data_IF_025063766936
#
_entry.id   IF_025063766936
#
_cell.length_a   1.000
_cell.length_b   1.000
_cell.length_c   1.000
_cell.angle_alpha   90.00
_cell.angle_beta   90.00
_cell.angle_gamma   90.00
#
_symmetry.space_group_name_H-M   'P 1'
#
loop_
_entity.id
_entity.type
_entity.pdbx_description
1 polymer ?
#
# COMPACT_ATOMS: atom_id res chain seq x y z
N UNK A 1 73.97 -70.90 65.90
CA UNK A 1 74.08 -69.29 66.55
C UNK A 1 73.35 -68.69 65.11
N UNK A 2 71.81 -69.27 64.93
CA UNK A 2 70.68 -68.62 65.82
C UNK A 2 70.12 -66.93 64.68
N UNK A 3 68.96 -66.82 63.91
CA UNK A 3 67.39 -67.65 63.79
C UNK A 3 66.98 -66.94 63.06
N UNK A 4 66.83 -67.89 62.09
CA UNK A 4 64.82 -68.04 61.56
C UNK A 4 64.28 -66.62 61.28
N UNK A 5 63.18 -66.86 60.78
CA UNK A 5 62.47 -67.89 59.67
C UNK A 5 61.39 -67.13 58.68
N UNK A 6 61.17 -67.88 57.42
CA UNK A 6 59.85 -67.94 56.70
C UNK A 6 59.03 -66.68 56.24
N UNK A 7 58.42 -66.37 54.94
CA UNK A 7 57.89 -67.46 54.13
C UNK A 7 57.56 -66.20 53.42
N UNK A 8 57.23 -66.59 51.95
CA UNK A 8 56.30 -66.17 50.44
C UNK A 8 55.11 -65.31 50.52
N UNK A 9 54.70 -64.35 49.44
CA UNK A 9 53.78 -64.13 49.16
C UNK A 9 53.85 -62.92 47.73
N UNK A 10 53.83 -63.37 46.90
CA UNK A 10 53.75 -63.06 45.73
C UNK A 10 52.59 -61.33 45.32
N UNK A 11 53.07 -60.61 44.53
CA UNK A 11 53.11 -60.22 43.34
C UNK A 11 53.87 -58.85 42.52
N UNK A 12 54.61 -59.33 41.06
CA UNK A 12 55.18 -58.18 40.73
C UNK A 12 54.95 -56.93 40.54
N UNK A 13 55.88 -55.67 40.36
CA UNK A 13 55.94 -54.52 39.82
C UNK A 13 56.46 -54.47 38.69
N UNK A 14 55.71 -53.92 37.63
CA UNK A 14 55.98 -53.63 36.30
C UNK A 14 57.58 -53.29 35.67
N UNK A 15 57.90 -53.81 34.51
CA UNK A 15 59.34 -53.38 33.93
C UNK A 15 59.26 -52.11 33.28
N UNK A 16 59.72 -51.07 33.42
CA UNK A 16 60.19 -49.70 32.86
C UNK A 16 60.57 -49.99 31.71
N UNK A 17 59.46 -49.64 30.56
CA UNK A 17 59.33 -49.58 29.29
C UNK A 17 59.57 -48.33 28.92
N UNK A 18 60.61 -47.40 28.23
CA UNK A 18 61.00 -45.95 27.84
C UNK A 18 60.40 -46.21 25.87
N UNK A 19 59.22 -45.70 26.36
CA UNK A 19 58.43 -45.27 25.19
C UNK A 19 58.75 -43.75 24.97
N UNK A 20 59.70 -43.75 23.53
CA UNK A 20 59.46 -42.74 22.77
C UNK A 20 58.21 -42.48 22.48
N UNK A 21 57.34 -41.43 22.57
CA UNK A 21 56.60 -40.97 22.30
C UNK A 21 56.36 -40.09 20.76
N UNK A 22 56.34 -40.69 19.83
CA UNK A 22 56.33 -40.02 18.87
C UNK A 22 55.15 -38.98 18.70
N UNK A 23 55.59 -37.34 18.43
CA UNK A 23 54.69 -36.53 18.50
C UNK A 23 53.83 -36.61 17.23
N UNK A 24 52.73 -36.94 16.88
CA UNK A 24 52.04 -36.71 15.65
C UNK A 24 50.81 -36.26 16.47
N UNK A 25 50.50 -34.85 16.26
CA UNK A 25 49.76 -33.86 16.63
C UNK A 25 48.92 -33.61 15.21
N UNK A 26 47.87 -33.47 14.95
CA UNK A 26 46.97 -32.97 14.78
C UNK A 26 47.38 -32.62 12.78
N UNK A 27 47.27 -33.43 12.25
CA UNK A 27 46.77 -33.90 10.83
C UNK A 27 46.31 -35.19 10.73
N UNK A 28 45.11 -35.15 11.28
CA UNK A 28 43.85 -35.52 11.00
C UNK A 28 43.47 -35.30 9.36
N UNK A 29 43.64 -36.44 8.20
CA UNK A 29 43.20 -36.17 7.09
C UNK A 29 41.59 -35.87 6.78
N UNK A 30 41.15 -34.76 6.64
CA UNK A 30 39.30 -34.57 6.64
C UNK A 30 39.13 -35.50 5.63
N UNK A 31 38.24 -36.90 6.11
CA UNK A 31 37.08 -37.73 5.32
C UNK A 31 37.17 -36.79 4.35
N UNK A 32 37.20 -37.54 2.93
CA UNK A 32 36.50 -36.96 1.97
C UNK A 32 34.83 -36.80 1.99
N UNK A 33 34.28 -35.66 1.07
CA UNK A 33 33.25 -35.19 1.12
C UNK A 33 32.06 -35.97 0.85
N UNK A 34 33.01 -37.55 0.59
CA UNK A 34 31.95 -38.75 -0.62
C UNK A 34 30.82 -39.44 0.47
N UNK A 35 30.94 -39.50 1.85
CA UNK A 35 30.59 -39.83 2.80
C UNK A 35 29.57 -39.19 3.17
N UNK A 36 29.74 -37.78 3.50
CA UNK A 36 28.36 -36.78 3.62
C UNK A 36 27.64 -36.56 2.65
N UNK A 37 26.37 -37.53 2.67
CA UNK A 37 25.23 -36.83 1.57
C UNK A 37 25.24 -35.58 1.05
N UNK A 38 25.28 -35.88 -0.35
CA UNK A 38 25.86 -34.84 -1.58
C UNK A 38 24.67 -33.96 -1.54
N UNK A 39 23.71 -33.75 -0.34
CA UNK A 39 23.05 -32.96 -0.86
C UNK A 39 23.08 -31.79 0.41
N UNK A 40 22.77 -30.50 0.07
CA UNK A 40 23.16 -28.94 0.63
C UNK A 40 22.34 -29.33 2.27
N UNK A 41 21.84 -29.97 2.41
CA UNK A 41 21.13 -29.86 3.77
C UNK A 41 22.22 -30.62 4.89
N UNK A 42 22.72 -31.82 4.33
CA UNK A 42 24.17 -32.13 5.11
C UNK A 42 24.83 -31.06 5.94
N UNK A 43 25.11 -30.06 5.55
CA UNK A 43 25.93 -28.78 5.67
C UNK A 43 25.21 -27.52 6.23
N UNK A 44 24.09 -27.29 5.64
CA UNK A 44 23.08 -26.22 6.10
C UNK A 44 22.07 -26.08 6.44
N UNK A 45 21.52 -27.78 7.14
CA UNK A 45 20.58 -27.90 7.99
C UNK A 45 19.52 -28.58 7.07
N UNK A 46 18.05 -28.82 7.77
CA UNK A 46 16.85 -28.81 6.96
C UNK A 46 15.93 -28.14 7.58
N UNK A 47 15.03 -26.82 6.92
CA UNK A 47 14.38 -26.38 6.90
C UNK A 47 13.22 -27.02 6.65
N UNK A 48 12.10 -26.48 7.62
CA UNK A 48 10.99 -26.81 6.76
C UNK A 48 9.73 -26.46 5.84
N UNK A 49 10.33 -27.32 4.80
CA UNK A 49 9.88 -27.54 3.69
C UNK A 49 10.18 -28.13 2.66
N UNK A 50 8.71 -28.72 1.89
CA UNK A 50 9.01 -29.76 0.78
C UNK A 50 9.41 -28.95 -0.38
N UNK A 51 10.02 -27.70 -0.65
CA UNK A 51 10.47 -26.88 -1.97
C UNK A 51 12.05 -27.52 -2.52
N UNK A 52 12.79 -27.08 -3.35
CA UNK A 52 13.91 -27.54 -3.97
C UNK A 52 15.05 -26.79 -3.00
N UNK A 53 14.66 -25.73 -2.01
CA UNK A 53 15.36 -24.91 -1.01
C UNK A 53 15.78 -25.97 0.63
N UNK A 54 14.85 -26.76 0.86
CA UNK A 54 15.07 -27.06 2.07
C UNK A 54 16.19 -27.40 2.79
N UNK A 55 17.08 -26.96 2.49
CA UNK A 55 18.72 -26.67 3.16
C UNK A 55 19.22 -25.16 3.24
N UNK A 56 18.70 -24.81 4.51
CA UNK A 56 19.32 -23.79 5.27
C UNK A 56 18.82 -23.97 6.87
N UNK A 57 19.54 -22.74 7.73
CA UNK A 57 19.44 -22.44 9.01
C UNK A 57 18.47 -22.62 9.90
N UNK A 58 18.13 -22.91 11.09
CA UNK A 58 19.00 -23.90 11.81
C UNK A 58 18.67 -25.31 11.27
N UNK A 59 19.85 -26.02 11.59
CA UNK A 59 21.42 -25.25 12.28
C UNK A 59 22.36 -24.77 11.68
N UNK A 60 22.68 -23.68 11.98
CA UNK A 60 23.67 -23.02 10.96
C UNK A 60 25.01 -24.30 10.67
N UNK A 61 25.85 -23.70 10.00
CA UNK A 61 26.96 -24.67 9.31
C UNK A 61 27.75 -25.43 10.80
N UNK A 62 27.22 -27.07 10.49
CA UNK A 62 28.19 -27.62 10.97
C UNK A 62 29.16 -27.13 11.72
N UNK A 63 30.63 -27.13 11.02
CA UNK A 63 31.57 -26.42 11.52
C UNK A 63 31.84 -25.73 12.51
N UNK A 64 31.10 -24.61 12.49
CA UNK A 64 30.50 -23.48 13.76
C UNK A 64 30.21 -24.43 15.11
N UNK A 65 29.72 -25.43 15.43
CA UNK A 65 29.07 -26.05 15.62
C UNK A 65 27.56 -26.37 16.22
N UNK A 66 26.83 -26.20 14.74
CA UNK A 66 25.33 -26.33 15.08
C UNK A 66 24.68 -25.85 15.46
N UNK A 67 24.41 -24.13 15.56
CA UNK A 67 24.10 -23.15 16.22
C UNK A 67 22.76 -22.60 15.84
N UNK A 68 21.82 -23.26 16.65
CA UNK A 68 20.32 -23.18 16.58
C UNK A 68 20.02 -21.58 16.87
N UNK A 69 20.19 -20.77 17.82
CA UNK A 69 19.63 -19.68 17.82
C UNK A 69 19.90 -18.42 16.89
N UNK A 70 18.82 -17.98 16.54
CA UNK A 70 18.74 -16.49 15.51
C UNK A 70 19.26 -15.54 16.35
N UNK A 71 20.11 -15.36 17.34
CA UNK A 71 20.41 -14.66 17.81
C UNK A 71 22.23 -14.35 17.08
N UNK A 72 22.48 -15.63 16.26
CA UNK A 72 23.55 -15.55 15.94
C UNK A 72 23.22 -15.30 14.70
N UNK A 73 23.76 -14.70 13.51
CA UNK A 73 23.64 -14.17 11.57
C UNK A 73 23.64 -15.22 11.19
N UNK A 74 24.63 -16.50 11.19
CA UNK A 74 24.28 -17.63 10.46
C UNK A 74 22.96 -18.58 10.53
N UNK A 75 22.17 -18.07 11.79
CA UNK A 75 20.87 -18.54 11.57
C UNK A 75 19.49 -17.13 11.25
N UNK A 76 19.97 -16.40 12.04
CA UNK A 76 19.14 -15.02 12.28
C UNK A 76 17.37 -15.38 11.42
N UNK A 77 17.02 -14.67 10.51
CA UNK A 77 15.85 -15.13 9.94
C UNK A 77 15.48 -15.33 8.83
N UNK A 78 16.60 -16.39 8.67
CA UNK A 78 16.29 -17.40 7.24
C UNK A 78 14.97 -18.23 7.40
N UNK A 79 14.77 -19.03 8.71
CA UNK A 79 13.20 -19.77 8.58
C UNK A 79 12.49 -18.31 8.12
N UNK A 80 12.45 -17.36 8.75
CA UNK A 80 11.07 -16.29 8.39
C UNK A 80 10.83 -15.85 6.76
N UNK A 81 11.94 -15.90 6.09
CA UNK A 81 12.10 -15.46 4.37
C UNK A 81 11.95 -16.29 3.92
N UNK A 82 12.51 -17.87 4.02
CA UNK A 82 12.40 -18.89 3.44
C UNK A 82 10.81 -19.76 3.65
N UNK A 83 10.22 -19.47 4.89
CA UNK A 83 8.72 -20.40 4.90
C UNK A 83 7.61 -19.05 4.59
N UNK A 84 8.14 -18.01 4.30
CA UNK A 84 6.88 -16.39 4.55
C UNK A 84 6.25 -16.19 5.48
N UNK A 85 4.94 -15.56 5.35
CA UNK A 85 4.41 -15.41 6.55
C UNK A 85 3.35 -14.88 6.56
N UNK A 86 1.97 -13.84 7.50
CA UNK A 86 1.05 -12.30 6.78
C UNK A 86 1.26 -12.16 5.38
N UNK A 87 2.68 -11.32 5.50
CA UNK A 87 2.45 -9.97 4.24
C UNK A 87 3.51 -10.95 2.99
N UNK A 88 3.95 -11.56 2.75
CA UNK A 88 5.10 -12.05 2.02
C UNK A 88 4.95 -13.85 1.56
N UNK A 89 5.30 -14.06 0.31
CA UNK A 89 5.19 -15.72 -0.08
C UNK A 89 6.62 -16.04 0.50
N UNK A 90 7.50 -17.20 0.56
CA UNK A 90 8.22 -17.59 0.99
C UNK A 90 10.04 -17.05 -0.28
N UNK A 91 10.90 -16.14 -0.05
CA UNK A 91 11.69 -16.02 -0.60
C UNK A 91 13.10 -17.31 -1.00
N UNK A 92 13.09 -17.14 -1.90
CA UNK A 92 14.52 -18.24 -2.42
C UNK A 92 15.50 -17.27 -2.12
N UNK A 93 16.47 -18.39 -2.23
CA UNK A 93 17.97 -18.45 -1.66
C UNK A 93 18.97 -17.36 -2.46
N UNK A 94 18.69 -17.14 -3.83
CA UNK A 94 19.34 -16.10 -4.87
C UNK A 94 19.02 -15.22 -4.79
N UNK A 95 17.33 -14.28 -3.88
CA UNK A 95 16.91 -13.31 -3.72
C UNK A 95 18.68 -12.62 -2.69
N UNK A 96 19.43 -13.56 -1.63
CA UNK A 96 20.45 -12.79 -0.81
C UNK A 96 21.70 -13.44 -1.47
N UNK A 97 21.93 -14.17 -2.21
CA UNK A 97 23.53 -15.55 -2.09
C UNK A 97 23.28 -15.79 -3.64
N UNK A 98 24.60 -15.95 -4.07
CA UNK A 98 24.83 -16.71 -5.06
C UNK A 98 24.49 -17.97 -4.90
N UNK A 99 23.65 -19.54 -4.90
CA UNK A 99 23.34 -20.28 -4.75
C UNK A 99 24.08 -21.17 -5.36
N UNK A 100 25.06 -22.06 -5.16
CA UNK A 100 26.11 -23.11 -6.19
C UNK A 100 24.88 -24.20 -6.29
N UNK A 101 25.54 -24.44 -7.93
CA UNK A 101 25.34 -26.22 -8.31
C UNK A 101 25.56 -27.25 -7.63
N UNK A 102 26.80 -27.03 -7.19
CA UNK A 102 27.66 -28.32 -6.47
C UNK A 102 28.35 -27.36 -5.69
N UNK A 103 28.98 -29.06 -4.64
CA UNK A 103 29.54 -28.33 -2.77
C UNK A 103 31.09 -27.33 -3.36
N UNK A 104 31.44 -27.92 -4.49
CA UNK A 104 32.73 -26.90 -4.69
C UNK A 104 33.02 -26.06 -5.56
N UNK A 105 31.62 -25.15 -5.77
CA UNK A 105 32.07 -23.94 -6.73
C UNK A 105 32.75 -22.98 -6.48
N UNK A 106 33.23 -22.51 -7.07
CA UNK A 106 34.18 -21.36 -6.61
C UNK A 106 33.44 -20.49 -6.05
N UNK A 107 33.90 -19.94 -4.80
CA UNK A 107 33.58 -19.10 -4.06
C UNK A 107 32.41 -19.78 -2.69
N UNK A 108 31.86 -21.25 -2.96
CA UNK A 108 31.31 -21.46 -2.15
C UNK A 108 31.89 -22.06 -1.02
N UNK A 109 33.06 -22.94 -0.74
CA UNK A 109 33.87 -23.35 0.10
C UNK A 109 35.54 -22.66 -0.08
N UNK A 110 35.44 -21.41 1.07
CA UNK A 110 36.76 -20.60 0.46
C UNK A 110 37.15 -20.48 2.24
N UNK A 111 38.17 -19.27 2.43
CA UNK A 111 38.28 -18.97 3.10
C UNK A 111 37.51 -17.80 4.24
N UNK A 112 36.93 -16.68 2.97
CA UNK A 112 36.12 -15.53 3.41
C UNK A 112 34.87 -15.89 4.14
N UNK A 113 34.57 -15.34 4.97
CA UNK A 113 34.25 -15.51 6.23
C UNK A 113 33.51 -14.22 6.68
N UNK A 114 32.22 -13.87 7.09
CA UNK A 114 30.59 -14.89 6.54
C UNK A 114 30.37 -14.71 4.23
N UNK A 115 29.44 -16.18 4.53
CA UNK A 115 29.15 -16.25 3.32
C UNK A 115 28.74 -14.63 2.11
N UNK A 116 28.97 -14.66 1.14
CA UNK A 116 28.58 -13.58 0.10
C UNK A 116 27.20 -13.43 0.09
N UNK A 117 27.38 -12.18 0.02
CA UNK A 117 25.84 -11.40 0.23
C UNK A 117 25.87 -10.92 -1.41
N UNK A 118 25.10 -11.58 -2.17
CA UNK A 118 24.81 -10.72 -3.76
C UNK A 118 23.53 -10.87 -4.16
N UNK A 119 22.62 -9.82 -3.49
CA UNK A 119 21.35 -9.39 -3.66
C UNK A 119 21.05 -9.51 -4.85
N UNK A 120 19.95 -10.30 -5.57
CA UNK A 120 19.32 -9.55 -6.91
C UNK A 120 17.71 -10.28 -6.64
N UNK A 121 17.07 -10.14 -7.83
CA UNK A 121 15.43 -10.36 -7.96
C UNK A 121 14.72 -9.39 -6.84
N UNK A 122 14.17 -9.87 -6.48
CA UNK A 122 13.10 -9.04 -5.34
C UNK A 122 13.86 -8.45 -4.66
N UNK A 123 15.06 -8.42 -4.25
CA UNK A 123 15.81 -7.76 -3.59
C UNK A 123 15.85 -6.13 -3.76
N UNK A 124 16.36 -6.49 -5.22
CA UNK A 124 16.29 -5.22 -6.09
C UNK A 124 15.11 -4.45 -6.64
N UNK A 125 14.24 -4.50 -6.64
CA UNK A 125 12.87 -4.47 -6.79
C UNK A 125 12.65 -3.01 -6.84
N UNK A 126 12.41 -2.15 -7.54
CA UNK A 126 11.72 -0.48 -7.54
C UNK A 126 13.51 -0.03 -7.41
N UNK A 127 14.25 -0.70 -8.86
CA UNK A 127 15.48 0.26 -8.19
C UNK A 127 16.58 -0.06 -7.03
N UNK A 128 16.52 -0.51 -5.83
CA UNK A 128 17.15 -0.58 -4.72
C UNK A 128 18.48 -1.37 -5.01
N UNK A 129 19.04 0.00 -4.06
CA UNK A 129 20.63 -0.53 -4.22
C UNK A 129 20.59 -1.32 -2.64
N UNK A 130 20.14 -2.84 -2.80
CA UNK A 130 20.22 -3.63 -1.81
C UNK A 130 21.73 -3.89 -0.79
N UNK A 131 21.99 -3.52 0.39
CA UNK A 131 22.74 -3.70 1.07
C UNK A 131 22.53 -4.48 2.21
N UNK A 132 23.55 -5.01 3.39
CA UNK A 132 24.02 -5.71 4.48
C UNK A 132 24.83 -5.00 4.84
N UNK A 133 24.78 -4.44 6.82
CA UNK A 133 26.06 -3.60 7.03
C UNK A 133 26.26 -5.21 8.13
N UNK A 134 27.28 -5.72 8.05
CA UNK A 134 27.48 -6.67 8.89
C UNK A 134 28.29 -6.56 10.41
N UNK A 135 28.97 -5.08 10.59
CA UNK A 135 28.66 -4.81 11.67
C UNK A 135 27.19 -4.02 12.70
N UNK A 136 26.38 -3.82 11.97
CA UNK A 136 25.49 -3.37 12.80
C UNK A 136 24.19 -4.63 12.77
N UNK A 137 24.42 -5.57 11.43
CA UNK A 137 23.64 -6.88 11.61
C UNK A 137 22.47 -6.15 10.58
N UNK A 138 22.15 -4.92 10.04
CA UNK A 138 21.12 -4.90 9.26
C UNK A 138 21.01 -4.49 8.26
N UNK A 139 19.72 -5.16 7.34
CA UNK A 139 19.65 -4.94 5.71
C UNK A 139 18.84 -3.81 5.44
N UNK A 140 19.41 -3.68 4.11
CA UNK A 140 18.53 -2.46 3.42
C UNK A 140 18.12 -2.83 1.85
N UNK A 141 17.43 -3.23 1.75
CA UNK A 141 16.32 -4.09 0.42
C UNK A 141 15.44 -3.01 -0.14
N UNK A 142 14.89 -3.84 -0.90
CA UNK A 142 13.26 -3.34 -1.34
C UNK A 142 12.80 -3.57 -0.73
N UNK A 143 12.18 -4.79 -0.40
CA UNK A 143 11.33 -5.53 0.93
C UNK A 143 11.67 -4.07 2.73
N UNK A 144 12.70 -4.26 2.61
CA UNK A 144 13.18 -3.21 3.72
C UNK A 144 13.01 -2.17 3.08
N UNK A 145 12.68 -1.59 2.64
CA UNK A 145 11.93 0.15 2.47
C UNK A 145 13.08 0.97 2.07
N UNK A 146 14.16 0.37 1.03
CA UNK A 146 15.19 1.34 0.84
C UNK A 146 14.66 2.04 -0.53
N UNK A 147 13.68 2.16 -0.61
CA UNK A 147 12.65 2.88 -1.82
C UNK A 147 11.18 3.38 -1.46
N UNK A 148 10.75 2.50 -0.63
CA UNK A 148 10.07 2.50 0.05
C UNK A 148 9.02 3.75 0.82
N UNK A 149 8.58 5.13 0.74
CA UNK A 149 8.47 5.69 1.65
C UNK A 149 7.42 5.69 2.91
N UNK A 150 7.76 6.05 3.38
CA UNK A 150 6.49 6.03 4.66
C UNK A 150 7.17 5.20 6.00
N UNK A 151 8.06 3.96 5.29
CA UNK A 151 8.12 2.69 6.11
C UNK A 151 8.87 3.20 7.60
N UNK A 152 8.60 2.58 8.91
CA UNK A 152 9.45 2.91 9.87
C UNK A 152 10.34 1.89 10.69
N UNK A 153 10.18 1.19 9.87
CA UNK A 153 11.44 0.07 10.00
C UNK A 153 12.32 -0.41 8.62
N UNK A 154 12.71 0.46 8.32
CA UNK A 154 13.79 0.11 6.67
C UNK A 154 15.12 -0.31 6.96
N UNK A 155 15.56 -0.37 7.92
CA UNK A 155 17.02 -1.23 8.64
C UNK A 155 16.65 -2.02 9.37
N UNK A 156 15.69 -2.96 9.32
CA UNK A 156 15.47 -4.15 10.69
C UNK A 156 16.69 -4.86 10.82
N UNK A 157 17.21 -5.46 12.27
CA UNK A 157 18.22 -6.19 12.72
C UNK A 157 17.85 -7.33 12.10
N UNK A 158 18.49 -8.32 11.70
CA UNK A 158 18.57 -9.52 10.81
C UNK A 158 18.37 -10.97 11.99
N UNK A 159 19.04 -10.48 13.21
CA UNK A 159 18.99 -11.20 14.14
C UNK A 159 18.12 -11.42 15.29
N UNK A 160 16.78 -10.60 14.82
CA UNK A 160 15.70 -10.16 15.61
C UNK A 160 14.30 -10.56 14.89
N UNK A 161 14.07 -11.48 15.12
CA UNK A 161 12.49 -12.52 14.68
C UNK A 161 11.67 -12.21 15.75
N UNK A 162 11.42 -11.35 16.64
CA UNK A 162 10.26 -11.54 17.62
C UNK A 162 9.08 -11.26 17.19
N UNK A 163 8.97 -10.76 15.98
CA UNK A 163 7.62 -9.90 14.97
C UNK A 163 7.73 -8.65 15.39
N UNK A 164 8.57 -7.79 16.25
CA UNK A 164 8.43 -6.28 16.00
C UNK A 164 9.27 -5.39 15.25
N UNK A 165 9.61 -6.06 14.15
CA UNK A 165 9.90 -5.57 12.76
C UNK A 165 9.19 -5.36 11.79
N UNK A 166 7.75 -6.86 11.86
CA UNK A 166 6.90 -7.27 10.62
C UNK A 166 5.66 -6.23 10.93
N UNK A 167 5.60 -5.11 11.23
CA UNK A 167 4.30 -4.32 11.36
C UNK A 167 3.96 -4.04 9.93
N UNK A 168 2.90 -3.67 9.65
CA UNK A 168 2.03 -3.33 8.22
C UNK A 168 2.40 -1.83 7.94
N UNK A 169 3.30 -1.35 8.66
CA UNK A 169 4.03 0.15 8.41
C UNK A 169 5.45 0.04 8.45
N UNK A 170 6.29 -1.17 8.53
CA UNK A 170 7.43 -1.55 8.38
C UNK A 170 8.18 -0.73 7.01
N UNK A 171 7.84 -1.35 6.28
CA UNK A 171 8.85 -1.05 5.02
C UNK A 171 8.11 -0.05 4.33
N UNK A 172 6.27 0.06 4.26
CA UNK A 172 6.17 1.20 3.55
C UNK A 172 5.03 2.58 4.60
N UNK A 173 4.78 3.37 4.18
CA UNK A 173 3.91 4.33 5.20
C UNK A 173 2.20 3.78 4.93
N UNK A 174 1.43 3.35 6.46
CA UNK A 174 -0.10 3.17 5.65
C UNK A 174 -0.92 4.10 6.59
N UNK A 175 -1.60 4.40 5.82
CA UNK A 175 -1.29 4.60 3.96
C UNK A 175 0.16 4.84 3.47
N UNK A 176 0.09 4.81 2.37
CA UNK A 176 1.54 5.45 1.57
C UNK A 176 1.55 7.20 1.91
N UNK A 177 2.86 8.15 1.91
CA UNK A 177 2.60 9.18 1.93
C UNK A 177 1.96 9.74 0.61
N UNK A 178 1.42 11.40 0.24
CA UNK A 178 0.92 12.41 -0.80
C UNK A 178 1.83 11.67 -1.78
N UNK A 179 1.11 11.42 -2.69
CA UNK A 179 -0.05 12.02 -3.79
C UNK A 179 -1.05 10.65 -3.39
N UNK A 180 -0.73 9.29 -2.77
CA UNK A 180 -1.67 8.23 -2.16
C UNK A 180 -2.42 9.10 -1.23
N UNK A 181 -4.37 8.27 -1.70
CA UNK A 181 -4.97 8.59 -0.79
C UNK A 181 -4.84 8.36 1.13
N UNK A 182 -5.08 9.77 2.07
CA UNK A 182 -4.93 8.92 2.89
C UNK A 182 -6.15 8.59 4.19
N UNK A 183 -6.23 7.06 3.05
CA UNK A 183 -7.43 6.31 3.68
C UNK A 183 -6.63 4.84 4.09
N UNK A 184 -7.20 4.21 5.11
CA UNK A 184 -6.65 2.48 5.52
C UNK A 184 -7.76 1.83 5.02
N UNK A 185 -8.72 2.19 3.75
CA UNK A 185 -9.55 1.31 3.20
C UNK A 185 -8.77 0.38 1.84
N UNK A 186 -7.57 0.07 2.21
CA UNK A 186 -6.76 -0.59 1.20
C UNK A 186 -7.56 -1.87 0.13
N UNK A 187 -7.91 -2.53 0.63
CA UNK A 187 -8.78 -2.92 -0.76
C UNK A 187 -9.67 -2.32 -1.75
N UNK A 188 -10.20 -1.26 -1.58
CA UNK A 188 -10.99 -0.38 -2.19
C UNK A 188 -9.92 -0.04 -3.71
N UNK A 189 -9.04 0.10 -3.67
CA UNK A 189 -7.99 0.62 -4.71
C UNK A 189 -6.96 -1.31 -4.75
N UNK A 190 -6.76 -1.81 -3.94
CA UNK A 190 -5.71 -2.92 -3.95
C UNK A 190 -6.10 -3.92 -3.72
N UNK A 191 -7.49 -4.34 -3.71
CA UNK A 191 -8.86 -5.27 -3.30
C UNK A 191 -8.23 -7.02 -4.08
N UNK A 192 -7.19 -7.00 -4.76
CA UNK A 192 -6.51 -8.34 -5.37
C UNK A 192 -5.65 -8.59 -4.54
N UNK A 193 -4.64 -7.59 -3.64
CA UNK A 193 -3.41 -7.98 -2.46
C UNK A 193 -4.18 -8.20 -1.02
N UNK A 194 -5.11 -7.13 -0.81
CA UNK A 194 -5.54 -6.65 0.35
C UNK A 194 -6.81 -6.83 0.69
N UNK A 195 -7.45 -7.61 1.70
CA UNK A 195 -9.08 -7.68 1.77
C UNK A 195 -9.53 -6.52 2.72
N UNK A 196 -10.75 -6.39 2.69
CA UNK A 196 -11.39 -5.26 3.73
C UNK A 196 -10.40 -4.88 4.90
N UNK A 197 -10.80 -5.98 5.80
CA UNK A 197 -9.93 -6.11 7.00
C UNK A 197 -8.20 -5.73 7.35
N UNK A 198 -7.41 -5.10 5.82
CA UNK A 198 -6.37 -5.26 5.89
C UNK A 198 -5.50 -6.21 5.81
N UNK A 199 -5.58 -7.38 5.72
CA UNK A 199 -4.84 -8.72 5.43
C UNK A 199 -4.71 -9.02 4.19
N UNK A 200 -3.54 -9.54 3.91
CA UNK A 200 -2.80 -9.78 3.03
C UNK A 200 -3.49 -11.09 1.85
N UNK A 201 -4.19 -11.20 0.96
CA UNK A 201 -5.05 -12.51 0.97
C UNK A 201 -3.75 -13.07 -0.31
N UNK A 202 -2.94 -12.37 -1.27
CA UNK A 202 -1.75 -13.02 -2.33
C UNK A 202 -1.08 -12.32 -1.89
N UNK A 203 -0.43 -12.68 -1.11
CA UNK A 203 0.96 -12.88 -0.31
C UNK A 203 2.10 -12.87 -1.87
N UNK A 204 1.42 -13.48 -2.41
CA UNK A 204 2.61 -13.63 -4.10
C UNK A 204 2.82 -12.00 -4.65
N UNK A 205 1.83 -11.09 -4.40
CA UNK A 205 1.43 -9.96 -5.23
C UNK A 205 2.21 -8.81 -3.93
N UNK A 206 1.79 -9.27 -2.83
CA UNK A 206 2.31 -8.07 -2.00
C UNK A 206 3.36 -7.09 -1.92
N UNK A 207 4.59 -8.43 -2.25
CA UNK A 207 5.66 -8.27 -2.66
C UNK A 207 6.71 -8.87 -3.54
N UNK A 208 6.32 -8.43 -4.51
CA UNK A 208 6.71 -8.42 -6.02
C UNK A 208 7.25 -7.67 -6.69
N UNK A 209 7.42 -6.41 -6.36
CA UNK A 209 8.27 -5.17 -7.13
C UNK A 209 6.88 -4.44 -8.18
N UNK A 210 5.94 -4.79 -7.93
CA UNK A 210 5.05 -4.00 -8.57
C UNK A 210 3.72 -3.77 -7.94
N UNK A 211 3.42 -2.52 -8.44
CA UNK A 211 1.88 -2.30 -7.50
C UNK A 211 0.81 -2.68 -8.36
N UNK A 212 -0.24 -3.46 -7.50
CA UNK A 212 -1.52 -3.92 -7.81
C UNK A 212 -2.65 -2.58 -7.71
N UNK A 213 -2.71 -2.29 -8.88
CA UNK A 213 -4.12 -1.10 -8.47
C UNK A 213 -5.56 -1.91 -9.36
N UNK A 214 -6.75 -1.79 -8.72
CA UNK A 214 -7.34 -2.23 -9.66
C UNK A 214 -7.77 -1.08 -10.90
N UNK A 215 -7.06 -1.32 -11.70
CA UNK A 215 -6.92 -0.34 -13.29
C UNK A 215 -7.88 -0.43 -14.38
N UNK A 216 -9.04 -1.92 -14.03
CA UNK A 216 -10.79 -1.49 -14.93
C UNK A 216 -11.49 -1.05 -13.42
N UNK A 217 -11.39 -0.36 -12.52
CA UNK A 217 -12.14 0.55 -11.52
C UNK A 217 -12.52 1.47 -12.04
N UNK A 218 -14.14 1.18 -12.01
CA UNK A 218 -15.29 2.41 -12.40
C UNK A 218 -14.71 3.57 -11.18
N UNK A 219 -14.70 4.88 -11.69
CA UNK A 219 -14.70 5.90 -10.28
C UNK A 219 -15.04 5.77 -8.99
N UNK A 220 -16.38 5.44 -9.20
CA UNK A 220 -16.58 4.86 -7.28
C UNK A 220 -15.69 3.82 -6.45
N UNK A 221 -15.02 3.11 -7.13
CA UNK A 221 -14.36 2.52 -6.62
C UNK A 221 -13.56 3.19 -5.54
N UNK A 222 -13.10 4.63 -5.90
CA UNK A 222 -12.19 5.13 -4.97
C UNK A 222 -12.56 6.62 -4.40
N UNK A 223 -13.93 7.31 -4.83
CA UNK A 223 -14.64 8.33 -4.79
C UNK A 223 -15.79 8.00 -5.14
N UNK A 224 -17.08 8.21 -4.08
CA UNK A 224 -18.28 8.15 -5.17
C UNK A 224 -19.23 6.81 -4.17
N UNK A 225 -20.24 6.58 -5.02
CA UNK A 225 -20.81 5.18 -4.97
C UNK A 225 -21.26 4.29 -5.71
N UNK A 226 -22.12 3.49 -5.59
CA UNK A 226 -22.67 2.62 -6.02
C UNK A 226 -24.02 3.40 -6.56
N UNK A 227 -24.53 4.23 -6.38
CA UNK A 227 -25.46 5.49 -7.51
C UNK A 227 -24.33 6.21 -8.45
N UNK A 228 -23.63 6.49 -7.96
CA UNK A 228 -23.10 7.75 -8.91
C UNK A 228 -21.77 7.85 -8.38
N UNK A 229 -20.67 8.17 -9.47
CA UNK A 229 -19.04 9.01 -9.33
C UNK A 229 -18.83 9.54 -8.54
N UNK A 230 -19.77 11.09 -8.10
CA UNK A 230 -19.87 12.00 -7.07
C UNK A 230 -20.32 11.65 -5.76
N UNK A 231 -18.97 11.69 -5.06
CA UNK A 231 -18.76 11.85 -3.73
C UNK A 231 -20.51 11.61 -3.07
N UNK A 232 -20.67 10.72 -2.21
CA UNK A 232 -21.05 10.43 -0.87
C UNK A 232 -20.00 10.05 -0.01
N UNK A 233 -18.67 9.40 -0.13
CA UNK A 233 -17.58 9.11 0.21
C UNK A 233 -16.62 9.93 -0.97
N UNK A 234 -15.55 10.30 -0.04
CA UNK A 234 -14.33 11.02 -0.47
C UNK A 234 -13.17 9.51 0.03
N UNK A 235 -12.31 10.47 -1.62
CA UNK A 235 -10.63 9.19 -1.26
C UNK A 235 -10.30 9.00 -0.04
N UNK A 236 -10.46 9.82 0.93
CA UNK A 236 -10.05 9.65 2.82
C UNK A 236 -11.59 9.04 3.32
N UNK A 237 -12.36 8.50 2.47
CA UNK A 237 -13.13 7.68 3.01
C UNK A 237 -14.45 8.40 4.41
N UNK A 238 -14.02 9.40 4.05
CA UNK A 238 -15.27 10.23 4.72
C UNK A 238 -16.47 10.71 3.75
N UNK A 239 -17.59 10.60 4.65
CA UNK A 239 -18.84 10.84 4.01
C UNK A 239 -19.59 12.01 4.86
N UNK A 240 -19.20 12.52 5.50
CA UNK A 240 -19.67 13.83 5.96
C UNK A 240 -19.85 14.86 5.26
N UNK A 241 -20.80 15.60 4.87
CA UNK A 241 -21.62 16.58 3.82
C UNK A 241 -20.35 18.27 4.13
N UNK A 242 -20.07 18.17 5.50
CA UNK A 242 -19.02 19.40 6.06
C UNK A 242 -17.83 19.23 5.71
N UNK A 243 -17.52 18.29 5.37
CA UNK A 243 -16.13 18.05 4.90
C UNK A 243 -15.85 18.55 3.34
N UNK A 244 -14.77 19.37 2.88
CA UNK A 244 -14.72 19.62 1.23
C UNK A 244 -14.83 18.60 0.72
N UNK A 245 -14.32 17.15 0.84
CA UNK A 245 -14.13 16.00 -0.42
C UNK A 245 -15.76 15.15 -0.91
N UNK A 246 -16.27 15.48 0.55
CA UNK A 246 -18.31 15.55 0.23
C UNK A 246 -18.98 16.64 -0.19
N UNK A 247 -19.01 17.22 0.70
CA UNK A 247 -19.76 18.47 -0.02
C UNK A 247 -21.09 18.35 -0.16
N UNK A 248 -21.92 18.96 -1.20
CA UNK A 248 -22.96 19.28 -1.83
C UNK A 248 -23.06 18.36 -2.96
N UNK A 249 -21.95 17.70 -3.24
CA UNK A 249 -22.00 16.88 -5.11
C UNK A 249 -22.93 15.75 -4.92
N UNK A 250 -23.80 15.49 -4.18
CA UNK A 250 -24.81 14.82 -4.73
C UNK A 250 -26.24 15.77 -5.08
N UNK A 251 -26.40 16.49 -4.68
CA UNK A 251 -27.37 17.62 -5.10
C UNK A 251 -27.35 18.21 -6.29
N UNK A 252 -26.03 17.97 -6.58
CA UNK A 252 -25.83 18.72 -8.37
C UNK A 252 -25.51 17.12 -9.39
N UNK A 253 -25.19 16.13 -8.82
CA UNK A 253 -24.70 15.29 -9.36
C UNK A 253 -26.27 14.36 -10.01
N UNK A 254 -26.97 14.47 -9.26
CA UNK A 254 -28.19 13.29 -9.54
C UNK A 254 -29.41 14.51 -9.89
N UNK A 255 -30.01 13.85 -11.16
CA UNK A 255 -31.16 15.09 -10.93
C UNK A 255 -32.12 15.74 -9.83
N UNK A 256 -33.06 16.52 -9.46
CA UNK A 256 -33.89 16.75 -8.65
C UNK A 256 -35.27 17.60 -9.10
N UNK A 257 -35.84 18.10 -8.46
CA UNK A 257 -37.45 18.57 -8.92
C UNK A 257 -36.69 19.83 -9.86
N UNK A 258 -35.46 21.15 -9.88
CA UNK A 258 -35.25 21.71 -10.00
C UNK A 258 -34.21 21.88 -11.27
N UNK A 259 -33.25 20.70 -11.35
CA UNK A 259 -32.46 20.58 -12.96
C UNK A 259 -32.46 19.01 -13.06
N UNK A 260 -32.00 18.51 -13.79
CA UNK A 260 -31.05 17.70 -14.50
C UNK A 260 -29.71 17.54 -14.14
N UNK A 261 -29.65 16.27 -13.88
CA UNK A 261 -28.25 15.86 -13.70
C UNK A 261 -27.19 16.60 -13.74
N UNK A 262 -25.91 17.02 -13.15
CA UNK A 262 -24.90 17.95 -14.05
C UNK A 262 -23.87 17.33 -14.17
N UNK A 263 -22.96 16.55 -15.24
CA UNK A 263 -21.51 16.22 -15.48
C UNK A 263 -20.35 16.85 -14.53
N UNK A 264 -19.41 15.88 -14.15
CA UNK A 264 -18.21 16.78 -13.65
C UNK A 264 -17.45 17.54 -14.09
N UNK A 265 -17.79 17.39 -15.34
CA UNK A 265 -17.19 18.83 -16.52
C UNK A 265 -17.63 20.06 -16.06
N UNK A 266 -18.77 20.33 -15.58
CA UNK A 266 -19.42 21.62 -14.75
C UNK A 266 -18.40 22.08 -13.61
N UNK A 267 -17.25 21.72 -13.03
CA UNK A 267 -16.78 22.06 -11.69
C UNK A 267 -15.31 21.37 -12.02
N UNK A 268 -15.09 20.32 -12.48
CA UNK A 268 -13.94 19.59 -12.75
C UNK A 268 -13.19 19.21 -14.21
N UNK A 269 -11.87 19.26 -13.96
CA UNK A 269 -11.09 18.52 -15.32
C UNK A 269 -12.06 17.20 -14.85
N UNK A 270 -12.47 16.07 -15.93
CA UNK A 270 -12.73 14.74 -15.56
C UNK A 270 -11.81 13.86 -15.94
N UNK A 271 -10.99 13.38 -15.12
CA UNK A 271 -9.95 12.42 -15.73
C UNK A 271 -10.64 11.35 -16.41
N UNK A 272 -10.05 10.40 -17.55
CA UNK A 272 -10.44 9.33 -18.74
C UNK A 272 -10.07 7.98 -17.43
N UNK A 273 -8.38 8.20 -17.49
CA UNK A 273 -8.04 7.02 -16.57
C UNK A 273 -7.60 7.69 -15.16
N UNK A 274 -6.88 6.17 -14.71
CA UNK A 274 -5.99 6.73 -12.81
C UNK A 274 -4.86 7.60 -13.44
N UNK A 275 -4.27 7.34 -14.44
CA UNK A 275 -2.58 7.81 -14.56
C UNK A 275 -2.80 9.03 -15.07
N UNK A 276 -3.85 9.83 -15.26
CA UNK A 276 -3.83 11.06 -16.00
C UNK A 276 -3.54 11.91 -15.24
N UNK A 277 -2.95 12.76 -15.99
CA UNK A 277 -1.76 13.77 -15.15
C UNK A 277 -3.25 15.12 -14.25
N UNK A 278 -3.24 15.48 -13.12
CA UNK A 278 -3.79 16.09 -12.32
C UNK A 278 -4.92 15.53 -11.64
N UNK A 279 -5.23 14.11 -11.38
CA UNK A 279 -6.04 12.99 -11.24
C UNK A 279 -5.36 12.64 -9.45
N UNK A 280 -3.95 11.76 -10.12
CA UNK A 280 -3.52 11.73 -8.77
C UNK A 280 -2.02 12.25 -8.59
N UNK A 281 -1.83 13.36 -7.74
CA UNK A 281 -1.19 14.07 -7.65
C UNK A 281 -0.49 14.78 -6.60
N UNK A 282 0.31 15.76 -6.22
CA UNK A 282 0.52 16.40 -4.82
C UNK A 282 -0.41 16.95 -4.29
N UNK A 283 -1.43 17.50 -4.87
CA UNK A 283 -2.74 18.72 -4.90
C UNK A 283 -3.02 17.81 -3.68
N UNK A 284 -3.45 18.34 -2.20
CA UNK A 284 -4.13 17.39 -1.78
C UNK A 284 -5.65 17.32 -1.94
N UNK A 285 -6.42 17.87 -3.03
CA UNK A 285 -7.84 18.00 -3.53
C UNK A 285 -7.95 18.04 -5.17
N UNK A 286 -9.09 17.61 -5.65
CA UNK A 286 -9.16 17.95 -6.86
C UNK A 286 -9.56 19.66 -7.45
N UNK A 287 -8.74 19.23 -8.60
CA UNK A 287 -8.67 20.88 -9.21
C UNK A 287 -10.13 21.59 -9.45
N UNK A 288 -10.83 22.30 -9.09
CA UNK A 288 -12.09 23.13 -9.79
C UNK A 288 -11.76 23.64 -11.07
N UNK A 289 -12.00 23.24 -12.28
CA UNK A 289 -12.30 24.18 -13.21
C UNK A 289 -13.75 24.40 -13.97
N UNK A 290 -14.15 25.14 -13.56
CA UNK A 290 -15.77 25.15 -14.16
C UNK A 290 -15.84 25.28 -16.02
N UNK A 291 -16.86 24.77 -15.94
CA UNK A 291 -17.19 24.54 -17.17
C UNK A 291 -18.94 24.49 -17.58
N UNK A 292 -19.35 24.27 -18.74
CA UNK A 292 -20.56 24.01 -19.32
C UNK A 292 -21.87 25.06 -18.66
N UNK A 293 -23.06 24.51 -18.07
CA UNK A 293 -23.67 25.40 -17.16
C UNK A 293 -23.34 26.47 -16.40
N UNK A 294 -22.09 25.86 -15.40
CA UNK A 294 -21.56 26.46 -14.65
C UNK A 294 -21.62 28.17 -15.13
N UNK A 295 -21.10 28.35 -16.26
CA UNK A 295 -20.36 29.26 -16.85
C UNK A 295 -21.34 30.06 -17.77
N UNK A 296 -22.62 29.60 -18.00
CA UNK A 296 -23.61 30.00 -19.34
C UNK A 296 -23.47 31.77 -18.74
N UNK A 297 -24.23 31.88 -19.81
CA UNK A 297 -24.34 33.29 -20.21
C UNK A 297 -22.77 34.06 -19.59
N UNK A 298 -21.91 33.18 -20.29
CA UNK A 298 -20.78 34.14 -20.51
C UNK A 298 -20.03 34.50 -18.34
N UNK A 299 -21.08 33.67 -17.33
CA UNK A 299 -20.79 33.90 -16.58
C UNK A 299 -19.28 33.95 -15.92
N UNK A 300 -18.51 34.18 -15.07
CA UNK A 300 -17.34 34.13 -14.67
C UNK A 300 -17.26 33.05 -13.45
N UNK A 301 -17.51 31.96 -13.37
CA UNK A 301 -17.69 30.78 -12.16
C UNK A 301 -16.04 30.90 -11.55
N UNK A 302 -15.95 31.37 -10.42
CA UNK A 302 -15.24 31.19 -8.93
C UNK A 302 -15.43 30.24 -8.25
N UNK A 303 -14.59 29.34 -7.36
CA UNK A 303 -14.75 28.87 -6.26
C UNK A 303 -13.71 29.02 -5.10
N UNK A 304 -13.17 29.95 -3.89
CA UNK A 304 -12.46 30.27 -2.84
C UNK A 304 -12.60 28.78 -2.31
N UNK A 305 -11.37 28.41 -2.17
CA UNK A 305 -10.80 27.17 -1.27
C UNK A 305 -10.66 27.40 -0.29
N UNK A 306 -10.33 28.27 0.72
CA UNK A 306 -10.45 28.75 1.94
C UNK A 306 -12.22 28.85 2.40
N UNK A 307 -12.54 29.61 2.22
CA UNK A 307 -14.35 29.70 2.44
C UNK A 307 -15.16 28.72 2.22
N UNK A 308 -15.07 27.95 0.86
CA UNK A 308 -15.83 26.93 0.68
C UNK A 308 -16.75 27.53 0.00
N UNK A 309 -16.57 28.38 -0.60
CA UNK A 309 -17.81 28.99 -1.38
C UNK A 309 -17.94 29.12 -3.18
N UNK A 310 -18.89 29.31 -4.05
CA UNK A 310 -19.06 29.08 -5.32
C UNK A 310 -19.58 30.40 -5.69
N UNK A 311 -19.17 30.99 -7.03
CA UNK A 311 -19.62 32.08 -7.20
C UNK A 311 -20.13 31.41 -8.88
N UNK A 312 -21.49 30.89 -9.25
CA UNK A 312 -22.05 30.42 -10.73
C UNK A 312 -22.39 30.89 -11.66
N UNK A 313 -23.19 30.86 -12.60
CA UNK A 313 -24.25 30.88 -12.83
C UNK A 313 -25.30 30.62 -12.13
N UNK A 314 -25.49 29.83 -11.56
CA UNK A 314 -26.74 29.78 -10.48
C UNK A 314 -26.57 30.32 -8.98
N UNK A 315 -25.42 30.00 -8.33
CA UNK A 315 -25.59 30.80 -7.40
C UNK A 315 -24.79 32.19 -7.04
N UNK A 316 -24.94 33.13 -7.74
CA UNK A 316 -24.68 34.41 -8.08
C UNK A 316 -25.47 35.08 -8.41
N UNK A 317 -26.67 35.32 -9.29
CA UNK A 317 -27.70 35.36 -10.27
C UNK A 317 -28.27 36.79 -10.05
N UNK A 318 -28.65 37.86 -10.86
CA UNK A 318 -28.97 39.20 -10.37
C UNK A 318 -30.61 38.85 -10.14
N UNK A 319 -31.05 39.46 -9.00
CA UNK A 319 -32.19 39.23 -8.06
C UNK A 319 -32.43 38.15 -7.57
N UNK A 320 -31.46 37.50 -6.94
CA UNK A 320 -31.78 36.31 -6.04
C UNK A 320 -31.49 36.60 -4.82
N UNK A 321 -32.20 35.63 -3.67
CA UNK A 321 -32.05 36.36 -2.28
C UNK A 321 -31.08 35.18 -1.98
N UNK A 322 -29.95 36.08 -0.83
CA UNK A 322 -29.26 34.93 -0.13
C UNK A 322 -28.20 34.28 -0.79
N UNK A 323 -27.38 34.74 -1.93
CA UNK A 323 -26.47 34.61 -2.95
C UNK A 323 -25.21 34.40 -2.71
N UNK A 324 -24.74 34.08 -1.46
CA UNK A 324 -23.88 33.13 -0.59
C UNK A 324 -24.32 32.15 -0.53
N UNK A 325 -23.71 30.74 -1.41
CA UNK A 325 -24.09 29.14 -1.45
C UNK A 325 -22.40 28.73 -0.40
N UNK A 326 -22.46 28.22 0.49
CA UNK A 326 -21.08 27.33 0.99
C UNK A 326 -21.60 25.54 0.15
N UNK A 327 -20.19 25.02 -0.18
CA UNK A 327 -19.92 24.14 -0.34
C UNK A 327 -20.44 22.79 0.52
N UNK A 328 -20.22 22.94 1.32
CA UNK A 328 -20.57 22.17 3.10
C UNK A 328 -21.48 22.30 3.37
N UNK A 329 -22.60 22.92 3.23
CA UNK A 329 -24.05 23.48 3.96
C UNK A 329 -24.71 23.20 3.20
N UNK A 330 -25.72 21.95 2.90
CA UNK A 330 -26.61 21.71 2.25
C UNK A 330 -27.90 22.66 2.76
N UNK A 331 -28.47 23.26 1.17
CA UNK A 331 -29.81 24.10 1.59
C UNK A 331 -30.67 23.70 0.47
N UNK A 332 -31.84 23.70 0.96
CA UNK A 332 -33.14 23.47 0.25
C UNK A 332 -33.14 25.01 -0.11
N UNK A 333 -33.09 24.95 -1.68
CA UNK A 333 -33.27 26.22 -1.62
C UNK A 333 -34.96 26.67 -2.28
N UNK A 334 -35.05 27.73 -2.50
CA UNK A 334 -36.46 28.17 -2.88
C UNK A 334 -36.55 29.31 -4.22
N UNK A 335 -37.62 29.55 -4.68
CA UNK A 335 -37.50 29.94 -6.05
C UNK A 335 -36.91 31.37 -6.32
N UNK A 336 -36.70 32.06 -5.15
CA UNK A 336 -36.81 33.46 -5.08
C UNK A 336 -34.78 33.08 -4.79
N UNK A 337 -34.04 31.84 -4.38
CA UNK A 337 -32.78 31.71 -4.24
C UNK A 337 -32.31 31.71 -5.31
N UNK A 338 -32.65 31.12 -6.34
CA UNK A 338 -31.59 31.75 -7.31
C UNK A 338 -32.17 32.64 -8.92
N UNK A 339 -33.28 32.98 -8.83
CA UNK A 339 -33.70 34.26 -9.24
C UNK A 339 -34.49 34.83 -9.00
N UNK A 340 -35.02 36.13 -8.97
CA UNK A 340 -36.03 37.03 -9.10
C UNK A 340 -37.34 35.93 -9.01
N UNK A 341 -38.34 36.85 -8.40
CA UNK A 341 -39.64 35.77 -8.09
C UNK A 341 -40.74 37.00 -8.72
N UNK A 342 -41.37 37.46 -9.64
CA UNK A 342 -40.61 37.16 -10.90
C UNK A 342 -39.19 37.43 -10.99
N UNK A 343 -38.97 36.96 -12.36
CA UNK A 343 -37.27 37.31 -12.88
C UNK A 343 -37.64 38.93 -12.94
N UNK A 344 -36.41 39.70 -12.94
CA UNK A 344 -35.63 41.18 -13.33
C UNK A 344 -36.45 41.72 -14.76
N UNK A 345 -36.64 42.81 -14.91
CA UNK A 345 -37.12 43.26 -15.88
C UNK A 345 -36.18 42.65 -17.36
N UNK A 346 -36.52 42.46 -18.84
CA UNK A 346 -37.89 42.80 -18.91
C UNK A 346 -39.16 41.66 -19.00
N UNK A 347 -38.66 40.94 -17.97
CA UNK A 347 -40.11 40.14 -17.70
C UNK A 347 -41.12 40.68 -17.17
N UNK A 348 -42.64 40.27 -17.13
CA UNK A 348 -43.12 41.39 -16.53
C UNK A 348 -44.07 40.69 -15.47
N UNK A 349 -44.28 41.64 -14.49
CA UNK A 349 -44.67 41.45 -13.20
C UNK A 349 -45.55 40.31 -12.92
N UNK A 350 -45.38 39.73 -13.58
CA UNK A 350 -46.33 38.29 -13.20
C UNK A 350 -46.41 37.14 -12.62
N UNK A 351 -46.65 36.45 -11.93
CA UNK A 351 -46.25 35.31 -11.05
C UNK A 351 -46.93 33.55 -11.34
N UNK A 352 -47.90 34.18 -12.47
CA UNK A 352 -48.52 33.02 -13.48
C UNK A 352 -48.05 32.41 -14.25
N UNK A 353 -46.60 31.64 -14.06
CA UNK A 353 -45.65 31.39 -15.30
C UNK A 353 -45.62 30.75 -16.08
N UNK A 354 -46.90 29.79 -15.63
CA UNK A 354 -47.02 28.72 -16.72
C UNK A 354 -47.83 29.14 -18.13
N UNK A 355 -48.34 30.52 -17.59
CA UNK A 355 -49.13 30.67 -19.62
C UNK A 355 -48.18 31.33 -20.22
N UNK A 356 -47.21 31.29 -19.72
CA UNK A 356 -45.81 31.53 -20.73
C UNK A 356 -44.54 30.65 -21.11
N UNK A 357 -44.60 29.51 -19.85
CA UNK A 357 -43.75 28.93 -19.52
C UNK A 357 -44.40 27.25 -19.04
N UNK A 358 -45.42 27.48 -19.65
CA UNK A 358 -46.60 25.87 -19.39
C UNK A 358 -45.60 24.64 -19.56
N UNK A 359 -44.67 24.31 -20.83
CA UNK A 359 -44.08 23.35 -20.96
C UNK A 359 -42.85 22.92 -20.09
N UNK A 360 -41.95 24.24 -18.88
CA UNK A 360 -41.63 23.92 -18.08
C UNK A 360 -41.94 23.97 -16.50
N UNK A 361 -42.77 24.87 -16.28
CA UNK A 361 -43.83 25.06 -14.95
C UNK A 361 -45.01 25.09 -15.25
N UNK A 362 -45.50 24.04 -14.16
CA UNK A 362 -47.09 24.09 -14.00
C UNK A 362 -47.55 25.23 -13.47
N UNK A 363 -49.10 25.08 -13.21
CA UNK A 363 -49.79 26.33 -12.09
C UNK A 363 -49.98 26.02 -10.44
N UNK A 364 -49.52 26.73 -10.06
CA UNK A 364 -49.15 26.67 -8.49
C UNK A 364 -48.94 27.82 -7.77
N UNK A 365 -48.38 27.52 -6.71
CA UNK A 365 -47.55 28.91 -5.95
C UNK A 365 -47.45 28.29 -4.66
N UNK A 366 -46.07 28.19 -4.70
CA UNK A 366 -44.76 28.24 -5.32
C UNK A 366 -45.19 27.00 -6.82
N UNK A 367 -45.29 27.66 -8.13
CA UNK A 367 -45.38 26.45 -9.21
C UNK A 367 -44.33 25.65 -9.34
N UNK A 368 -44.94 23.82 -9.51
CA UNK A 368 -44.60 23.32 -9.60
C UNK A 368 -43.38 23.45 -10.86
N UNK A 369 -41.99 22.47 -11.18
CA UNK A 369 -41.62 21.98 -12.34
C UNK A 369 -41.45 20.95 -12.86
N UNK A 370 -42.09 20.93 -13.89
CA UNK A 370 -42.89 19.76 -14.61
C UNK A 370 -41.85 19.21 -15.77
N UNK A 371 -40.59 20.20 -16.25
CA UNK A 371 -39.66 19.68 -16.88
C UNK A 371 -38.29 19.93 -16.65
N UNK A 372 -37.90 19.45 -15.61
CA UNK A 372 -36.33 20.21 -14.79
C UNK A 372 -35.20 20.37 -15.95
N UNK A 373 -34.82 19.30 -16.71
CA UNK A 373 -34.20 19.28 -17.98
C UNK A 373 -34.41 20.91 -18.68
N UNK A 374 -35.25 21.34 -19.09
CA UNK A 374 -35.58 22.62 -19.66
C UNK A 374 -35.37 23.74 -18.58
N UNK A 375 -36.02 23.80 -17.14
CA UNK A 375 -36.00 25.14 -16.20
C UNK A 375 -34.61 25.25 -16.16
N UNK A 376 -33.44 24.65 -15.89
CA UNK A 376 -31.71 25.03 -15.92
C UNK A 376 -31.04 24.18 -17.05
N UNK A 377 -31.23 24.55 -18.52
CA UNK A 377 -30.59 24.12 -19.48
C UNK A 377 -29.85 25.74 -20.28
N UNK A 378 -29.94 27.02 -19.55
CA UNK A 378 -29.50 27.91 -20.21
C UNK A 378 -30.58 28.78 -21.34
N UNK A 379 -31.33 28.07 -21.70
CA UNK A 379 -32.49 28.18 -22.28
C UNK A 379 -33.54 28.90 -21.62
N UNK A 380 -34.46 29.81 -22.19
CA UNK A 380 -35.60 30.63 -21.84
C UNK A 380 -36.63 29.39 -23.16
N UNK A 381 -37.58 28.89 -22.52
CA UNK A 381 -38.68 27.78 -22.89
C UNK A 381 -39.70 28.12 -22.49
N UNK A 382 -40.25 29.00 -24.04
CA UNK A 382 -41.88 29.55 -23.93
C UNK A 382 -42.82 27.98 -24.88
N UNK A 383 -44.03 28.06 -24.40
CA UNK A 383 -44.95 27.38 -25.22
C UNK A 383 -44.98 28.17 -26.37
N UNK A 384 -45.49 27.16 -27.59
CA UNK A 384 -45.52 27.33 -28.96
C UNK A 384 -47.12 27.81 -28.85
#
# INVERSE_FOLDING_TARGET
MATQSLQFGSRLPLALLALLAAGTGCYNEREPLTERGQACTGCHGSGPGDGPDGSAPPPGLWLFGGRSSTEVRGVGAHELHLQGGALAAPVSCDTCHLVPSEVDAPGHLDDDLPAELRFSGRANADQAQSSYDPRAGTCSTYCHGATLAGGTQREPLWTRVDGTQTGCNACHGFPPPAPHPQSSACAACHGQVVDGKNAIVAKALHVNGTVEVLRDATCHSCHGSATNDAPPQDSAGRTEVSVRGVGVHQSHARASALHAAYPCSTCHLTPTRLEEAGHLDDSPNAEVSFGGAANARGTKSSYNVVALTCTTYCHNRPGASGASWSWTTPRSPSCASCHGFPPPAPHPADSACARCHGGVVGAGNPPPILAPAKHANDQVDFDD
#
